data_IF_280205620325
#
_entry.id   IF_280205620325
#
_cell.length_a   1.000
_cell.length_b   1.000
_cell.length_c   1.000
_cell.angle_alpha   90.00
_cell.angle_beta   90.00
_cell.angle_gamma   90.00
#
_symmetry.space_group_name_H-M   'P 1'
#
loop_
_entity.id
_entity.type
_entity.pdbx_description
1 polymer ?
#
# COMPACT_ATOMS: atom_id res chain seq x y z
N UNK A 1 27.42 -1.50 -28.63
CA UNK A 1 25.79 -1.31 -28.70
C UNK A 1 24.95 -2.47 -29.68
N UNK A 2 25.62 -3.53 -29.84
CA UNK A 2 25.02 -4.76 -30.71
C UNK A 2 24.59 -5.37 -29.61
N UNK A 3 25.15 -5.61 -28.41
CA UNK A 3 24.77 -6.70 -27.37
C UNK A 3 23.37 -5.95 -26.46
N UNK A 4 23.11 -4.87 -26.43
CA UNK A 4 22.31 -4.10 -25.73
C UNK A 4 20.79 -4.35 -26.51
N UNK A 5 20.79 -3.99 -27.80
CA UNK A 5 20.05 -4.11 -28.43
C UNK A 5 19.23 -5.74 -28.48
N UNK A 6 20.02 -6.65 -28.60
CA UNK A 6 19.51 -8.01 -28.36
C UNK A 6 18.53 -8.32 -26.96
N UNK A 7 19.24 -7.59 -26.04
CA UNK A 7 18.79 -7.56 -24.88
C UNK A 7 17.25 -7.10 -24.54
N UNK A 8 17.11 -6.04 -25.24
CA UNK A 8 15.65 -5.09 -25.38
C UNK A 8 14.37 -5.86 -26.28
N UNK A 9 15.06 -6.79 -27.17
CA UNK A 9 14.18 -7.65 -27.94
C UNK A 9 13.58 -8.59 -27.36
N UNK A 10 14.16 -8.73 -26.47
CA UNK A 10 13.70 -10.31 -25.67
C UNK A 10 12.99 -9.94 -24.36
N UNK A 11 12.93 -8.60 -23.99
CA UNK A 11 12.22 -7.71 -23.22
C UNK A 11 10.70 -7.57 -23.64
N UNK A 12 11.50 -7.21 -24.69
CA UNK A 12 9.71 -6.37 -25.59
C UNK A 12 8.84 -7.71 -26.17
N UNK A 13 9.21 -8.80 -25.98
CA UNK A 13 8.55 -9.56 -26.13
C UNK A 13 7.42 -10.40 -25.02
N UNK A 14 8.44 -9.93 -24.00
CA UNK A 14 7.81 -10.58 -22.74
C UNK A 14 6.55 -9.89 -21.93
N UNK A 15 6.69 -8.86 -22.49
CA UNK A 15 5.17 -7.18 -21.87
C UNK A 15 4.39 -7.37 -22.98
N UNK A 16 4.78 -7.78 -24.10
CA UNK A 16 3.56 -7.79 -25.08
C UNK A 16 2.58 -8.90 -24.81
N UNK A 17 3.15 -10.27 -24.10
CA UNK A 17 2.56 -11.10 -23.22
C UNK A 17 1.73 -10.91 -22.22
N UNK A 18 2.16 -10.08 -21.55
CA UNK A 18 1.10 -9.48 -20.21
C UNK A 18 0.09 -8.61 -20.64
N UNK A 19 0.29 -7.83 -21.83
CA UNK A 19 -0.33 -6.83 -22.15
C UNK A 19 -2.02 -7.29 -22.68
N UNK A 20 -1.92 -8.47 -22.91
CA UNK A 20 -3.11 -9.01 -23.78
C UNK A 20 -4.35 -9.71 -22.77
N UNK A 21 -3.83 -9.41 -21.51
CA UNK A 21 -5.17 -9.18 -20.53
C UNK A 21 -6.37 -8.23 -20.60
N UNK A 22 -6.21 -7.07 -21.10
CA UNK A 22 -6.57 -6.08 -20.97
C UNK A 22 -7.71 -6.78 -22.58
N UNK A 23 -9.03 -6.87 -22.53
CA UNK A 23 -9.96 -6.84 -23.76
C UNK A 23 -10.15 -5.45 -24.42
N UNK A 24 -9.44 -5.16 -25.23
CA UNK A 24 -9.69 -4.60 -26.35
C UNK A 24 -10.72 -4.51 -27.31
N UNK A 25 -11.27 -4.14 -27.39
CA UNK A 25 -12.92 -4.80 -28.15
C UNK A 25 -12.71 -3.91 -29.74
N UNK A 26 -11.65 -4.26 -30.22
CA UNK A 26 -11.58 -3.43 -31.77
C UNK A 26 -10.59 -4.72 -32.10
N UNK A 27 -10.52 -4.96 -33.97
CA UNK A 27 -9.87 -5.86 -34.47
C UNK A 27 -8.66 -5.26 -34.87
N UNK A 28 -7.62 -5.90 -34.49
CA UNK A 28 -6.31 -5.44 -34.50
C UNK A 28 -5.89 -6.78 -35.51
N UNK A 29 -6.11 -6.20 -36.65
CA UNK A 29 -5.76 -6.83 -37.97
C UNK A 29 -4.01 -7.32 -37.90
N UNK A 30 -4.25 -9.09 -37.72
CA UNK A 30 -2.31 -9.75 -37.62
C UNK A 30 -1.71 -8.80 -38.60
N UNK A 31 -0.68 -7.39 -37.46
CA UNK A 31 -0.02 -6.71 -38.77
C UNK A 31 1.52 -7.93 -38.48
N UNK A 32 1.44 -8.52 -39.94
CA UNK A 32 2.57 -9.56 -40.03
C UNK A 32 3.75 -9.22 -39.42
N UNK A 33 4.90 -10.17 -38.96
CA UNK A 33 5.57 -10.27 -38.67
C UNK A 33 6.49 -11.30 -39.62
N UNK A 34 7.09 -10.25 -40.37
CA UNK A 34 7.53 -11.50 -42.14
C UNK A 34 9.41 -11.31 -41.29
N UNK A 35 9.50 -12.68 -41.09
CA UNK A 35 11.24 -12.92 -40.59
C UNK A 35 11.95 -13.15 -42.33
N UNK A 36 12.51 -12.29 -42.71
CA UNK A 36 13.02 -12.30 -43.96
C UNK A 36 14.82 -12.30 -43.64
N UNK A 37 15.81 -13.11 -43.85
CA UNK A 37 17.07 -12.51 -43.57
C UNK A 37 17.91 -12.42 -42.08
N UNK A 38 17.34 -12.94 -41.11
CA UNK A 38 18.21 -12.21 -40.00
C UNK A 38 17.79 -10.89 -39.07
N UNK A 39 17.12 -9.46 -40.17
CA UNK A 39 17.08 -9.01 -39.48
C UNK A 39 15.33 -8.81 -39.31
N UNK A 40 14.95 -8.80 -37.76
CA UNK A 40 14.20 -8.11 -37.29
C UNK A 40 13.58 -6.73 -38.46
N UNK A 41 12.02 -6.62 -38.92
CA UNK A 41 12.02 -5.48 -39.71
C UNK A 41 10.49 -4.95 -38.37
N UNK A 42 10.76 -4.40 -37.87
CA UNK A 42 9.55 -3.62 -36.84
C UNK A 42 9.02 -2.66 -38.02
N UNK A 43 7.60 -2.78 -38.39
CA UNK A 43 6.35 -1.88 -38.91
C UNK A 43 6.85 -0.43 -38.48
N UNK A 44 6.59 0.96 -39.48
CA UNK A 44 6.20 1.83 -38.58
C UNK A 44 5.30 1.67 -37.54
N UNK A 45 4.25 1.14 -38.52
CA UNK A 45 2.91 1.26 -37.75
C UNK A 45 3.34 0.92 -36.05
N UNK A 46 4.24 -0.46 -35.66
CA UNK A 46 4.17 -0.88 -34.88
C UNK A 46 5.44 0.22 -33.40
N UNK A 47 6.08 0.87 -34.42
CA UNK A 47 6.88 1.88 -33.80
C UNK A 47 5.71 2.81 -33.30
N UNK A 48 5.27 3.26 -34.10
CA UNK A 48 4.22 4.72 -33.31
C UNK A 48 3.21 3.94 -32.27
N UNK A 49 2.67 2.42 -32.53
CA UNK A 49 1.81 1.99 -31.14
C UNK A 49 3.07 1.94 -29.97
N UNK A 50 3.92 1.40 -30.34
CA UNK A 50 5.08 1.30 -29.02
C UNK A 50 5.54 3.16 -28.56
N UNK A 51 5.32 4.08 -29.59
CA UNK A 51 5.55 5.38 -29.19
C UNK A 51 4.41 5.80 -28.54
N UNK A 52 3.07 5.43 -28.66
CA UNK A 52 1.80 5.75 -28.06
C UNK A 52 1.83 5.24 -26.76
N UNK A 53 1.98 3.86 -26.76
CA UNK A 53 1.89 3.39 -25.55
C UNK A 53 3.34 3.53 -24.07
N UNK A 54 4.37 4.07 -25.18
CA UNK A 54 5.48 4.61 -23.88
C UNK A 54 4.63 6.15 -23.63
N UNK A 55 4.06 7.06 -23.97
CA UNK A 55 3.99 8.23 -23.49
C UNK A 55 2.19 7.99 -22.80
N UNK A 56 2.25 6.91 -22.63
CA UNK A 56 1.03 6.54 -21.71
C UNK A 56 1.92 7.29 -20.25
N UNK A 57 0.49 8.13 -19.21
CA UNK A 57 1.56 8.02 -18.01
C UNK A 57 1.03 6.64 -16.87
N UNK A 58 2.58 6.19 -16.54
CA UNK A 58 2.50 5.19 -15.58
C UNK A 58 2.69 5.84 -14.13
N UNK A 59 2.42 5.02 -13.48
CA UNK A 59 2.20 4.53 -12.03
C UNK A 59 2.75 3.57 -11.44
N UNK A 60 4.23 3.41 -10.86
CA UNK A 60 4.58 2.51 -10.05
C UNK A 60 4.10 2.25 -8.79
N UNK A 61 3.54 0.97 -7.82
CA UNK A 61 3.08 1.09 -6.54
C UNK A 61 4.27 -0.30 -6.30
N UNK A 62 4.78 -0.07 -4.71
CA UNK A 62 5.78 -0.59 -4.06
C UNK A 62 4.88 -1.29 -2.85
N UNK A 63 3.92 -2.20 -2.57
CA UNK A 63 3.25 -3.50 -1.86
C UNK A 63 3.73 -4.06 -1.29
N UNK A 64 4.16 -3.20 0.24
CA UNK A 64 4.43 -4.48 1.13
C UNK A 64 3.54 -5.18 2.61
N UNK A 65 4.04 -6.24 3.26
CA UNK A 65 2.78 -6.59 4.35
C UNK A 65 3.01 -5.96 5.28
N UNK A 66 3.25 -7.14 6.30
CA UNK A 66 3.25 -6.70 7.81
C UNK A 66 4.52 -5.46 8.30
N UNK A 67 4.73 -4.73 8.70
CA UNK A 67 5.70 -4.11 9.10
C UNK A 67 5.35 -3.64 10.83
N UNK A 68 6.16 -4.03 11.09
CA UNK A 68 5.75 -3.69 13.12
C UNK A 68 7.84 -3.34 13.81
N UNK A 69 8.20 -2.79 14.46
CA UNK A 69 9.32 -2.43 15.10
C UNK A 69 9.30 -2.73 16.73
N UNK A 70 8.70 -3.97 17.05
CA UNK A 70 8.67 -4.29 18.40
C UNK A 70 9.78 -5.48 18.54
N UNK A 71 9.64 -6.03 19.48
CA UNK A 71 10.35 -7.87 20.29
C UNK A 71 11.96 -7.67 19.57
N UNK A 72 11.96 -8.55 18.84
CA UNK A 72 12.91 -9.22 18.30
C UNK A 72 13.61 -7.72 17.32
N UNK A 73 12.65 -7.48 16.41
CA UNK A 73 13.12 -6.12 15.70
C UNK A 73 13.62 -4.92 16.15
N UNK A 74 13.10 -4.76 17.71
CA UNK A 74 13.44 -3.19 18.49
C UNK A 74 15.11 -3.68 19.31
N UNK A 75 15.28 -4.82 19.49
CA UNK A 75 16.65 -5.47 19.92
C UNK A 75 17.61 -5.00 18.80
N UNK A 76 17.17 -5.42 17.72
CA UNK A 76 18.22 -5.06 16.48
C UNK A 76 18.60 -3.33 15.96
N UNK A 77 17.50 -2.94 15.98
CA UNK A 77 17.43 -1.60 16.29
C UNK A 77 17.94 -0.83 17.44
N UNK A 78 18.29 -1.06 18.66
CA UNK A 78 18.82 -0.99 19.80
C UNK A 78 20.35 -0.74 19.54
N UNK A 79 20.56 -1.92 18.38
CA UNK A 79 22.32 -2.29 18.55
C UNK A 79 22.38 -1.47 17.62
N UNK A 80 22.10 -1.42 16.12
CA UNK A 80 22.23 -0.80 14.68
C UNK A 80 21.94 -0.06 14.48
N UNK A 81 21.19 0.72 15.52
CA UNK A 81 20.12 2.13 14.96
C UNK A 81 19.04 1.91 14.03
N UNK A 82 18.34 2.74 14.09
CA UNK A 82 16.41 2.69 13.50
C UNK A 82 16.57 2.63 11.83
N UNK A 83 17.63 4.05 11.26
CA UNK A 83 17.94 3.45 10.03
C UNK A 83 18.17 2.48 9.19
N UNK A 84 19.24 1.43 9.93
CA UNK A 84 19.06 0.26 9.53
C UNK A 84 17.97 -0.82 9.09
N UNK A 85 17.08 -0.59 9.73
CA UNK A 85 16.27 -1.67 9.76
C UNK A 85 15.61 -1.38 8.61
N UNK A 86 15.22 -0.45 7.74
CA UNK A 86 14.73 -0.47 6.48
C UNK A 86 16.03 -0.33 5.12
N UNK A 87 16.75 -0.28 5.62
CA UNK A 87 18.05 0.47 4.75
C UNK A 87 18.03 -0.75 3.49
N UNK A 88 17.89 -1.86 3.41
CA UNK A 88 17.86 -3.03 2.56
C UNK A 88 16.77 -2.69 1.21
N UNK A 89 15.62 -2.14 2.12
CA UNK A 89 13.85 -1.88 1.28
C UNK A 89 14.21 -0.27 0.28
N UNK A 90 14.90 0.43 1.68
CA UNK A 90 14.60 1.74 1.06
C UNK A 90 14.79 1.96 -0.72
N UNK A 91 15.73 2.21 -0.98
CA UNK A 91 15.85 2.11 -2.87
C UNK A 91 14.60 1.89 -3.11
N UNK A 92 14.37 0.62 -3.39
CA UNK A 92 12.86 -0.06 -3.34
C UNK A 92 11.81 0.73 -3.54
N UNK A 93 11.49 1.00 -1.94
CA UNK A 93 10.37 1.71 -1.56
C UNK A 93 10.32 3.18 -2.46
N UNK A 94 11.56 4.18 -2.58
CA UNK A 94 11.83 5.26 -2.87
C UNK A 94 11.59 5.26 -4.28
N UNK A 95 11.87 4.52 -4.86
CA UNK A 95 12.19 4.06 -6.62
C UNK A 95 10.70 4.03 -7.33
N UNK A 96 9.51 3.44 -6.23
CA UNK A 96 8.03 3.43 -6.47
C UNK A 96 7.41 5.25 -6.56
N UNK A 97 6.83 5.31 -7.42
CA UNK A 97 5.68 6.74 -7.23
C UNK A 97 4.70 6.88 -6.12
N UNK A 98 4.51 5.49 -5.63
CA UNK A 98 3.69 5.26 -4.38
C UNK A 98 4.05 4.03 -3.47
N UNK A 99 4.92 4.13 -2.33
CA UNK A 99 4.92 2.95 -1.54
C UNK A 99 3.93 2.88 -0.54
N UNK A 100 3.30 1.60 -0.41
CA UNK A 100 2.22 0.65 0.64
C UNK A 100 2.72 -0.20 2.08
N UNK A 101 1.99 0.09 2.94
CA UNK A 101 1.87 -1.08 3.91
C UNK A 101 1.17 -1.12 4.58
N UNK A 102 1.25 -2.58 5.09
CA UNK A 102 0.60 -2.53 6.53
C UNK A 102 1.48 -2.35 7.83
N UNK A 103 0.87 -1.45 8.67
CA UNK A 103 1.19 -0.82 10.06
C UNK A 103 0.74 -1.77 11.01
N UNK A 104 1.28 -2.67 10.92
CA UNK A 104 1.10 -3.99 12.10
C UNK A 104 1.93 -3.31 13.59
N UNK A 105 1.23 -2.54 14.52
CA UNK A 105 1.72 -1.69 15.57
C UNK A 105 1.45 -0.71 16.11
N UNK A 106 1.01 -0.14 17.14
CA UNK A 106 1.09 0.97 17.58
C UNK A 106 2.31 2.17 17.39
N UNK A 107 2.57 3.06 16.86
CA UNK A 107 3.59 3.97 17.08
C UNK A 107 3.17 5.01 17.99
N UNK A 108 3.46 4.75 19.52
CA UNK A 108 2.99 5.67 20.72
C UNK A 108 3.97 5.66 21.84
N UNK A 109 3.90 5.95 22.36
CA UNK A 109 4.74 6.27 24.11
C UNK A 109 3.84 5.66 25.19
N UNK A 110 2.28 6.06 25.02
CA UNK A 110 1.19 6.07 25.87
C UNK A 110 0.38 5.02 25.50
N UNK A 111 -0.64 4.99 26.29
CA UNK A 111 -1.36 3.89 26.69
C UNK A 111 -1.17 2.79 27.48
N UNK A 112 -2.37 2.01 27.63
CA UNK A 112 -1.91 0.50 28.46
C UNK A 112 -2.30 -0.57 27.31
N UNK A 113 -1.50 -1.77 28.06
CA UNK A 113 -1.99 -2.78 27.03
C UNK A 113 -3.07 -3.29 27.24
N UNK A 114 -4.27 -3.61 26.40
CA UNK A 114 -5.03 -4.05 26.28
C UNK A 114 -5.36 -5.54 26.74
N UNK A 115 -6.11 -5.56 27.91
CA UNK A 115 -5.84 -7.49 29.19
C UNK A 115 -6.73 -8.05 27.98
N UNK A 116 -6.39 -9.26 28.20
CA UNK A 116 -6.65 -10.49 27.93
C UNK A 116 -6.36 -10.95 26.13
N UNK A 117 -5.56 -9.93 25.62
CA UNK A 117 -4.50 -10.16 24.59
C UNK A 117 -3.07 -10.85 24.54
N UNK A 118 -2.70 -12.01 24.26
CA UNK A 118 -1.71 -12.38 24.68
C UNK A 118 -0.40 -12.08 23.90
N UNK A 119 -0.33 -11.30 23.10
CA UNK A 119 0.90 -10.65 22.59
C UNK A 119 0.39 -9.17 21.88
N UNK A 120 1.17 -7.85 22.34
CA UNK A 120 1.31 -6.85 21.79
C UNK A 120 2.11 -6.01 21.43
N UNK A 121 2.20 -5.05 20.42
CA UNK A 121 3.28 -4.27 19.87
C UNK A 121 2.76 -2.68 19.99
N UNK A 122 3.93 -2.46 19.92
CA UNK A 122 4.39 -0.83 20.66
C UNK A 122 5.64 -0.67 20.24
N UNK A 123 5.94 0.51 18.69
CA UNK A 123 6.98 0.87 18.59
C UNK A 123 6.72 2.39 18.87
N UNK A 124 8.32 3.29 19.29
CA UNK A 124 8.68 4.55 19.50
C UNK A 124 8.01 5.00 18.24
N UNK A 125 7.39 6.36 18.61
CA UNK A 125 7.41 7.87 17.78
C UNK A 125 8.20 7.25 16.51
N UNK A 126 8.55 7.76 16.95
CA UNK A 126 10.38 8.30 16.08
C UNK A 126 10.49 7.19 14.77
N UNK A 127 9.70 5.76 14.93
CA UNK A 127 9.61 5.20 13.37
C UNK A 127 8.59 5.52 12.70
N UNK A 128 7.95 6.23 12.88
CA UNK A 128 7.14 7.13 12.21
C UNK A 128 7.72 7.84 11.14
N UNK A 129 8.48 8.68 11.68
CA UNK A 129 9.35 9.54 10.26
C UNK A 129 10.48 8.23 9.75
N UNK A 130 11.34 7.31 10.34
CA UNK A 130 11.73 6.15 9.82
C UNK A 130 11.14 5.82 8.75
N UNK A 131 9.47 5.32 8.35
CA UNK A 131 9.10 4.93 7.70
C UNK A 131 8.51 6.02 6.43
N UNK A 132 8.69 7.15 6.81
CA UNK A 132 8.81 8.20 5.68
C UNK A 132 10.14 8.62 5.23
N UNK A 133 11.42 8.17 5.59
CA UNK A 133 12.95 8.47 5.39
C UNK A 133 13.06 7.01 4.45
N UNK A 134 12.11 6.16 4.65
CA UNK A 134 12.34 4.97 3.56
C UNK A 134 11.57 5.36 2.79
N UNK A 135 10.69 6.07 2.33
CA UNK A 135 9.58 6.25 1.13
C UNK A 135 8.45 5.74 1.14
N UNK A 136 7.90 5.30 2.48
CA UNK A 136 6.38 4.83 2.78
C UNK A 136 5.57 6.25 2.43
N UNK A 137 4.63 6.10 1.52
CA UNK A 137 3.45 7.25 1.50
C UNK A 137 2.37 7.03 1.89
N UNK A 138 1.62 5.80 2.22
CA UNK A 138 0.43 5.35 2.65
C UNK A 138 0.39 3.93 3.31
N UNK A 139 -0.36 3.95 4.75
CA UNK A 139 -0.55 2.36 5.38
C UNK A 139 -1.99 2.48 5.69
N UNK A 140 -2.20 0.86 5.89
CA UNK A 140 -2.97 0.94 6.44
C UNK A 140 -3.35 0.48 8.01
N UNK A 141 -4.30 0.56 8.36
CA UNK A 141 -4.14 0.53 9.96
C UNK A 141 -5.17 -0.67 10.05
N UNK A 142 -5.69 -0.75 8.93
CA UNK A 142 -7.06 -2.02 9.39
C UNK A 142 -6.12 -3.78 9.76
N UNK A 143 -5.93 -3.80 11.13
CA UNK A 143 -4.86 -4.99 12.12
C UNK A 143 -5.33 -5.43 12.86
N UNK A 144 -5.01 -6.28 13.57
CA UNK A 144 -5.37 -6.91 14.82
C UNK A 144 -4.32 -6.49 15.83
N UNK A 145 -3.80 -5.37 15.60
CA UNK A 145 -1.97 -4.88 16.34
C UNK A 145 -2.49 -3.51 16.70
N UNK A 146 -3.01 -2.99 15.90
CA UNK A 146 -2.50 -1.04 15.83
C UNK A 146 -3.43 -0.69 17.00
N UNK A 147 -4.19 -1.11 17.80
CA UNK A 147 -5.14 -1.03 19.14
C UNK A 147 -4.46 -1.66 20.44
N UNK A 148 -3.18 -2.64 20.62
CA UNK A 148 -2.65 -3.01 21.26
C UNK A 148 -2.45 -1.82 22.77
N UNK A 149 -2.64 -0.78 22.49
CA UNK A 149 -2.42 -0.14 23.66
C UNK A 149 -3.53 0.99 23.80
N UNK A 150 -4.47 0.36 23.54
CA UNK A 150 -6.14 0.94 23.55
C UNK A 150 -6.29 2.39 22.76
N UNK A 151 -7.06 2.95 23.05
CA UNK A 151 -7.42 4.70 22.20
C UNK A 151 -6.23 5.34 22.63
N UNK A 152 -5.88 6.04 23.62
CA UNK A 152 -4.74 7.09 23.64
C UNK A 152 -3.69 6.47 22.59
N UNK A 153 -2.69 5.44 22.43
CA UNK A 153 -1.86 4.86 21.44
C UNK A 153 -2.36 4.73 20.32
N UNK A 154 -3.52 4.53 20.09
CA UNK A 154 -4.24 5.02 18.42
C UNK A 154 -4.32 6.23 18.28
N UNK A 155 -4.74 6.79 18.99
CA UNK A 155 -4.54 8.43 18.77
C UNK A 155 -3.56 9.06 18.12
N UNK A 156 -2.31 8.71 19.15
CA UNK A 156 -0.73 9.13 18.98
C UNK A 156 -0.41 8.57 17.85
N UNK A 157 -0.80 7.01 17.34
CA UNK A 157 0.09 6.86 16.14
C UNK A 157 -0.85 7.87 14.98
N UNK A 158 -1.80 7.80 14.97
CA UNK A 158 -2.28 8.55 13.95
C UNK A 158 -2.25 10.15 13.94
N UNK A 159 -1.72 10.76 14.66
CA UNK A 159 -0.69 11.96 14.96
C UNK A 159 0.45 11.96 14.49
N UNK A 160 1.16 10.86 15.16
CA UNK A 160 2.69 10.64 14.47
C UNK A 160 3.07 10.33 13.14
N UNK A 161 2.11 9.52 12.48
CA UNK A 161 1.96 9.23 10.79
C UNK A 161 1.56 11.01 10.56
N UNK A 162 0.58 11.54 11.13
CA UNK A 162 0.30 12.57 10.30
C UNK A 162 1.17 13.50 9.63
N UNK A 163 2.27 13.78 11.17
CA UNK A 163 3.22 14.60 11.16
C UNK A 163 4.11 14.54 10.29
N UNK A 164 4.39 13.35 9.45
CA UNK A 164 5.38 12.47 8.73
C UNK A 164 4.73 13.06 6.95
N UNK A 165 3.53 13.32 7.33
CA UNK A 165 2.61 13.23 5.51
C UNK A 165 2.13 12.12 5.02
N UNK A 166 2.79 10.80 5.91
CA UNK A 166 1.86 9.43 5.63
C UNK A 166 0.82 9.19 5.48
N UNK A 167 -0.12 9.19 4.42
CA UNK A 167 -1.49 8.76 4.87
C UNK A 167 -1.81 7.39 5.11
N UNK A 168 -3.42 7.77 6.08
CA UNK A 168 -3.31 6.40 6.34
C UNK A 168 -5.37 5.84 6.11
N UNK A 169 -5.29 4.67 5.98
CA UNK A 169 -6.83 3.94 5.37
C UNK A 169 -6.61 2.51 6.66
N UNK A 170 -7.76 2.67 6.23
CA UNK A 170 -8.77 1.39 7.85
C UNK A 170 -8.56 1.78 8.63
N UNK A 171 -8.39 2.77 9.32
CA UNK A 171 -8.22 3.06 10.60
C UNK A 171 -8.38 4.73 10.85
N UNK A 172 -8.85 5.16 11.87
CA UNK A 172 -9.77 6.32 12.18
C UNK A 172 -10.27 6.96 13.28
N UNK A 173 -10.53 8.36 13.42
CA UNK A 173 -10.84 8.22 15.34
C UNK A 173 -12.52 8.25 14.94
N UNK A 174 -12.89 7.97 13.81
CA UNK A 174 -14.18 7.76 13.93
C UNK A 174 -14.83 6.65 12.80
N UNK A 175 -15.69 6.14 12.69
CA UNK A 175 -16.31 5.04 11.44
C UNK A 175 -15.90 5.86 10.22
N UNK A 176 -16.22 7.42 10.02
CA UNK A 176 -16.46 8.12 8.89
C UNK A 176 -14.68 8.32 8.41
N UNK A 177 -14.13 8.65 9.16
CA UNK A 177 -12.61 8.60 8.83
C UNK A 177 -12.02 7.27 8.53
N UNK A 178 -12.23 6.17 9.22
CA UNK A 178 -11.86 4.41 8.89
C UNK A 178 -12.03 4.13 7.68
N UNK A 179 -13.20 4.47 7.13
CA UNK A 179 -13.59 3.96 5.75
C UNK A 179 -13.17 5.19 4.57
N UNK A 180 -12.65 6.58 5.22
CA UNK A 180 -12.14 7.83 3.99
C UNK A 180 -11.17 6.89 3.22
N UNK A 181 -10.84 6.55 1.86
CA UNK A 181 -9.80 5.95 0.97
C UNK A 181 -8.99 7.08 1.13
N UNK A 182 -7.60 6.88 1.73
CA UNK A 182 -6.49 7.63 1.16
C UNK A 182 -5.87 7.82 -0.57
N UNK A 183 -5.72 9.12 -1.27
CA UNK A 183 -6.23 8.96 -2.07
C UNK A 183 -4.70 9.75 -2.21
N UNK A 184 -4.08 9.36 -3.28
CA UNK A 184 -2.63 9.17 -3.77
C UNK A 184 -2.70 9.74 -5.12
N UNK A 185 -1.65 10.68 -5.64
CA UNK A 185 -1.73 11.01 -7.19
C UNK A 185 -0.04 11.31 -7.44
N UNK A 186 0.41 10.30 -8.55
CA UNK A 186 1.64 10.67 -9.27
C UNK A 186 1.48 10.14 -10.23
N UNK A 187 2.36 11.36 -11.64
CA UNK A 187 2.45 11.06 -12.82
C UNK A 187 0.71 11.13 -13.82
N UNK A 188 -0.07 11.89 -12.89
CA UNK A 188 -1.06 12.09 -13.45
C UNK A 188 -2.42 10.85 -13.42
N UNK A 189 -2.02 9.93 -12.70
CA UNK A 189 -2.59 9.00 -12.24
C UNK A 189 -2.88 8.89 -10.52
N UNK A 190 -4.17 8.71 -10.29
CA UNK A 190 -4.76 9.07 -8.91
C UNK A 190 -4.84 7.35 -8.61
N UNK A 191 -4.58 7.22 -7.38
CA UNK A 191 -4.89 5.55 -6.67
C UNK A 191 -5.30 5.85 -5.45
N UNK A 192 -6.72 5.44 -5.13
CA UNK A 192 -7.53 5.19 -3.54
C UNK A 192 -6.87 3.85 -3.02
N UNK A 193 -6.36 3.87 -1.87
CA UNK A 193 -6.46 3.11 -1.03
C UNK A 193 -7.41 3.16 0.37
N UNK A 194 -8.28 1.75 0.69
CA UNK A 194 -8.84 0.89 1.17
C UNK A 194 -8.00 0.05 1.91
N UNK A 195 -8.25 -0.10 3.33
CA UNK A 195 -8.10 -1.10 4.21
C UNK A 195 -9.23 -1.74 5.29
N UNK A 196 -9.33 -2.75 5.77
CA UNK A 196 -10.54 -3.76 6.29
C UNK A 196 -9.92 -4.99 7.04
N UNK A 197 -10.74 -4.91 8.64
CA UNK A 197 -9.72 -6.57 8.86
C UNK A 197 -11.07 -6.97 9.28
N UNK A 198 -10.88 -8.15 9.39
CA UNK A 198 -11.71 -9.22 9.87
C UNK A 198 -12.02 -9.26 11.46
N UNK A 199 -10.64 -9.23 11.49
CA UNK A 199 -10.22 -8.95 13.45
C UNK A 199 -10.56 -7.71 14.27
N UNK A 200 -11.36 -7.13 13.32
CA UNK A 200 -12.13 -5.68 14.15
C UNK A 200 -12.83 -6.64 14.94
N UNK A 201 -13.73 -7.53 15.08
CA UNK A 201 -14.90 -8.22 15.71
C UNK A 201 -14.18 -9.08 16.74
N UNK A 202 -13.22 -9.61 16.60
CA UNK A 202 -12.32 -10.91 16.99
C UNK A 202 -11.77 -10.58 18.56
N UNK A 203 -10.82 -9.55 18.91
CA UNK A 203 -10.32 -8.79 19.61
C UNK A 203 -10.64 -8.05 20.31
N UNK A 204 -11.60 -9.02 21.67
CA UNK A 204 -12.00 -8.41 22.88
C UNK A 204 -11.91 -9.08 23.84
N UNK A 205 -11.76 -8.49 25.39
CA UNK A 205 -11.77 -8.84 26.46
C UNK A 205 -12.99 -8.44 27.50
N UNK A 206 -13.41 -10.01 27.95
CA UNK A 206 -14.74 -9.95 28.70
C UNK A 206 -14.11 -9.14 30.32
N UNK A 207 -13.08 -8.85 30.10
CA UNK A 207 -12.64 -7.57 31.34
C UNK A 207 -12.73 -6.35 30.71
N UNK A 208 -12.63 -6.31 29.72
CA UNK A 208 -12.79 -4.69 29.37
C UNK A 208 -12.94 -4.92 27.33
N UNK A 209 -14.25 -4.77 27.52
CA UNK A 209 -14.90 -4.99 25.95
C UNK A 209 -14.74 -4.08 24.87
N UNK A 210 -13.72 -4.04 24.90
CA UNK A 210 -13.08 -3.08 23.71
C UNK A 210 -13.00 -3.63 22.49
N UNK A 211 -13.99 -3.41 21.17
CA UNK A 211 -13.79 -3.76 19.65
C UNK A 211 -13.20 -2.93 19.27
N UNK A 212 -12.23 -3.57 17.95
CA UNK A 212 -11.37 -2.52 17.38
C UNK A 212 -12.38 -1.78 16.37
N UNK A 213 -13.32 -2.13 16.09
CA UNK A 213 -14.17 -1.81 15.02
C UNK A 213 -14.49 0.15 15.67
N UNK A 214 -14.18 0.96 14.52
CA UNK A 214 -14.18 1.99 14.91
C UNK A 214 -16.09 2.52 15.22
N UNK A 215 -16.77 3.21 15.99
CA UNK A 215 -17.78 3.80 16.27
C UNK A 215 -18.11 5.14 15.34
N UNK A 216 -19.71 5.61 15.69
CA UNK A 216 -19.69 7.34 15.12
C UNK A 216 -18.81 7.91 15.79
N UNK A 217 -18.54 7.83 17.12
CA UNK A 217 -17.56 8.87 17.90
C UNK A 217 -16.67 8.36 18.64
N UNK A 218 -15.97 7.30 17.84
CA UNK A 218 -15.15 6.50 18.96
C UNK A 218 -13.81 6.02 17.60
N UNK A 219 -12.62 6.03 18.15
CA UNK A 219 -11.35 5.77 17.30
C UNK A 219 -11.82 4.08 16.98
N UNK A 220 -10.97 3.87 16.04
CA UNK A 220 -10.77 2.60 15.53
C UNK A 220 -10.65 2.27 14.02
N UNK A 221 -11.08 0.86 13.93
CA UNK A 221 -10.59 0.50 12.04
C UNK A 221 -12.14 -0.10 11.54
N UNK A 222 -11.59 0.00 10.00
CA UNK A 222 -12.81 -0.49 9.35
C UNK A 222 -12.66 -2.07 9.60
N UNK A 223 -14.18 -2.77 9.82
CA UNK A 223 -14.34 -3.79 9.27
C UNK A 223 -15.06 -4.87 8.36
N UNK A 224 -14.69 -6.05 8.16
CA UNK A 224 -14.97 -6.78 7.16
C UNK A 224 -16.26 -6.83 6.70
N UNK A 225 -17.34 -5.74 6.35
CA UNK A 225 -18.30 -5.92 5.72
C UNK A 225 -18.50 -5.51 4.59
N UNK A 226 -19.09 -6.70 3.52
CA UNK A 226 -19.72 -6.89 2.30
C UNK A 226 -19.77 -5.70 1.55
N UNK A 227 -21.32 -5.33 2.49
CA UNK A 227 -21.91 -3.93 1.67
C UNK A 227 -21.38 -2.58 1.57
N UNK A 228 -20.30 -2.53 2.96
CA UNK A 228 -19.93 -1.63 3.32
C UNK A 228 -18.41 -1.28 2.22
N UNK A 229 -17.70 -2.49 2.34
CA UNK A 229 -16.76 -2.65 1.19
C UNK A 229 -17.20 -1.95 -0.39
N UNK A 230 -18.11 -2.57 -0.40
CA UNK A 230 -18.94 -2.19 -1.63
C UNK A 230 -18.68 -1.10 -2.27
N UNK A 231 -19.66 -0.32 -1.09
CA UNK A 231 -19.99 1.25 -1.47
C UNK A 231 -18.93 1.97 -1.23
N UNK A 232 -18.23 1.91 -0.53
CA UNK A 232 -16.52 2.15 -0.33
C UNK A 232 -15.98 2.12 -1.46
N UNK A 233 -16.11 1.27 -2.14
CA UNK A 233 -15.32 0.75 -3.82
C UNK A 233 -16.03 1.87 -4.77
N UNK A 234 -17.04 1.71 -4.33
CA UNK A 234 -17.87 2.69 -5.93
C UNK A 234 -17.83 4.06 -5.16
N UNK A 235 -17.29 4.35 -3.91
CA UNK A 235 -17.21 6.04 -3.53
C UNK A 235 -15.54 6.07 -4.22
N UNK A 236 -14.93 5.57 -3.89
CA UNK A 236 -13.27 5.67 -4.65
C UNK A 236 -13.18 5.70 -5.64
N UNK A 237 -13.66 4.67 -6.71
CA UNK A 237 -13.57 4.81 -7.98
C UNK A 237 -14.13 6.14 -8.82
N UNK A 238 -14.71 6.52 -7.81
CA UNK A 238 -15.23 8.12 -8.40
C UNK A 238 -14.36 9.61 -8.00
N UNK A 239 -13.51 9.19 -7.37
CA UNK A 239 -12.51 9.86 -6.66
C UNK A 239 -11.03 9.44 -7.08
N UNK A 240 -10.57 8.39 -7.62
CA UNK A 240 -9.29 7.77 -8.14
C UNK A 240 -9.66 7.14 -9.58
N UNK A 241 -8.73 7.30 -10.52
CA UNK A 241 -8.40 6.16 -11.41
C UNK A 241 -8.55 4.64 -11.19
N UNK A 242 -7.65 4.27 -10.10
CA UNK A 242 -7.58 2.95 -9.73
C UNK A 242 -7.68 2.95 -8.32
N UNK A 243 -8.05 1.31 -7.36
CA UNK A 243 -8.66 1.21 -6.70
C UNK A 243 -7.85 0.62 -5.56
N UNK A 244 -6.95 0.43 -4.58
CA UNK A 244 -6.57 -0.94 -4.07
C UNK A 244 -6.98 -0.68 -2.86
N UNK A 245 -7.26 -2.10 -2.53
CA UNK A 245 -8.16 -3.05 -1.15
C UNK A 245 -7.27 -3.82 -0.36
N UNK A 246 -6.72 -3.39 0.89
CA UNK A 246 -5.90 -4.16 1.70
C UNK A 246 -6.81 -4.84 2.52
N UNK A 247 -7.03 -6.23 2.97
CA UNK A 247 -7.14 -7.19 3.74
C UNK A 247 -6.54 -7.42 4.81
#
# INVERSE_FOLDING_TARGET
MRTVLRALGACLLCILAVATGCRFGGAVGAAGIGARSGKLEVSEQAVRLLAQVARQPRLTLAMAGDCMFDRGVRAICDERGREWLLSAVRDTLRAADVAFLNLETSIARGGARLPGKGIWFRSAPEFAQELANAGVDVVTLANNHVLDYDDPAFAETLSNLAQTGIAVCGGGRNMADARRPAVLSANGISVAFLGYSEFAHIYWSAARPKRFVAGEASPGISCWDREAIIEDIRRAKRLADHVVVSF
#
